data_IF_034433194352
#
_entry.id   IF_034433194352
#
_cell.length_a   1.000
_cell.length_b   1.000
_cell.length_c   1.000
_cell.angle_alpha   90.00
_cell.angle_beta   90.00
_cell.angle_gamma   90.00
#
_symmetry.space_group_name_H-M   'P 1'
#
loop_
_entity.id
_entity.type
_entity.pdbx_description
1 polymer ?
#
# COMPACT_ATOMS: atom_id res chain seq x y z
N UNK A 1 7.22 -28.04 6.18
CA UNK A 1 7.01 -27.18 5.27
C UNK A 1 7.64 -27.91 4.25
N UNK A 2 6.43 -28.29 2.94
CA UNK A 2 6.98 -29.14 1.86
C UNK A 2 7.69 -28.47 0.79
N UNK A 3 9.02 -29.20 0.64
CA UNK A 3 9.49 -28.74 -0.23
C UNK A 3 9.41 -28.14 -1.59
N UNK A 4 9.03 -27.36 -2.48
CA UNK A 4 7.98 -26.68 -3.90
C UNK A 4 9.34 -27.36 -4.69
N UNK A 5 10.61 -27.44 -4.54
CA UNK A 5 11.37 -28.76 -5.40
C UNK A 5 10.62 -29.71 -6.51
N UNK A 6 10.07 -29.25 -7.39
CA UNK A 6 9.39 -30.48 -8.08
C UNK A 6 7.85 -30.02 -8.68
N UNK A 7 7.18 -28.57 -8.62
CA UNK A 7 5.83 -28.61 -9.01
C UNK A 7 5.85 -28.39 -10.51
N UNK A 8 7.15 -28.31 -11.18
CA UNK A 8 7.04 -28.10 -12.59
C UNK A 8 8.58 -29.26 -13.43
N UNK A 9 8.04 -29.95 -14.50
CA UNK A 9 8.88 -30.93 -15.04
C UNK A 9 9.56 -29.97 -16.05
N UNK A 10 10.32 -30.35 -17.40
CA UNK A 10 10.63 -29.90 -18.30
C UNK A 10 9.68 -29.80 -19.64
N UNK A 11 9.11 -30.95 -18.76
CA UNK A 11 7.89 -31.42 -20.16
C UNK A 11 6.78 -30.22 -19.83
N UNK A 12 6.71 -30.00 -18.77
CA UNK A 12 5.36 -29.10 -18.36
C UNK A 12 5.36 -27.69 -18.83
N UNK A 13 6.84 -27.34 -18.49
CA UNK A 13 7.42 -25.64 -19.07
C UNK A 13 7.66 -25.90 -20.62
N UNK A 14 7.86 -26.62 -21.09
CA UNK A 14 8.09 -26.95 -22.75
C UNK A 14 6.40 -26.56 -23.13
N UNK A 15 5.62 -27.17 -22.89
CA UNK A 15 4.01 -27.11 -22.97
C UNK A 15 3.75 -25.55 -22.70
N UNK A 16 3.78 -24.96 -22.18
CA UNK A 16 3.74 -23.52 -21.38
C UNK A 16 4.25 -22.86 -22.06
N UNK A 17 5.41 -22.95 -22.54
CA UNK A 17 6.23 -22.20 -23.67
C UNK A 17 5.09 -22.12 -25.27
N UNK A 18 5.19 -23.62 -25.67
CA UNK A 18 4.39 -23.82 -26.28
C UNK A 18 3.02 -23.15 -26.52
N UNK A 19 1.94 -23.74 -25.90
CA UNK A 19 0.78 -22.97 -25.63
C UNK A 19 0.20 -21.41 -25.84
N UNK A 20 1.78 -20.49 -25.09
CA UNK A 20 1.64 -19.45 -25.12
C UNK A 20 2.05 -18.30 -26.38
N UNK A 21 2.80 -19.26 -27.14
CA UNK A 21 3.97 -18.65 -28.48
C UNK A 21 4.69 -17.93 -27.29
N UNK A 22 5.36 -18.43 -26.72
CA UNK A 22 6.63 -17.34 -25.92
C UNK A 22 8.35 -18.06 -26.31
N UNK A 23 8.89 -16.47 -26.60
CA UNK A 23 9.90 -16.32 -27.34
C UNK A 23 10.99 -16.90 -26.23
N UNK A 24 11.40 -17.73 -26.36
CA UNK A 24 12.43 -18.57 -25.35
C UNK A 24 13.26 -17.49 -24.90
N UNK A 25 13.93 -17.00 -26.43
CA UNK A 25 15.36 -16.39 -26.62
C UNK A 25 15.30 -14.65 -25.53
N UNK A 26 14.22 -14.26 -25.84
CA UNK A 26 13.90 -13.01 -25.24
C UNK A 26 13.48 -13.16 -23.92
N UNK A 27 13.62 -14.14 -22.66
CA UNK A 27 13.46 -14.46 -21.50
C UNK A 27 14.28 -13.24 -20.58
N UNK A 28 13.19 -12.61 -19.83
CA UNK A 28 14.27 -11.94 -18.85
C UNK A 28 15.25 -12.22 -17.46
N UNK A 29 16.18 -12.33 -17.66
CA UNK A 29 17.46 -12.44 -16.64
C UNK A 29 17.28 -12.24 -15.42
N UNK A 30 17.73 -13.14 -14.68
CA UNK A 30 17.31 -13.05 -13.01
C UNK A 30 17.47 -11.81 -12.76
N UNK A 31 18.60 -10.62 -13.25
CA UNK A 31 18.69 -9.62 -12.46
C UNK A 31 17.72 -8.35 -12.59
N UNK A 32 17.23 -8.64 -14.16
CA UNK A 32 16.30 -7.79 -14.98
C UNK A 32 14.81 -8.26 -14.05
N UNK A 33 14.45 -9.23 -13.75
CA UNK A 33 13.09 -9.87 -12.88
C UNK A 33 13.51 -9.05 -11.71
N UNK A 34 14.44 -9.36 -10.99
CA UNK A 34 15.00 -8.66 -9.51
C UNK A 34 14.70 -6.98 -9.36
N UNK A 35 14.82 -6.62 -10.46
CA UNK A 35 15.17 -5.42 -11.31
C UNK A 35 13.85 -4.62 -11.02
N UNK A 36 12.78 -5.37 -12.15
CA UNK A 36 11.79 -4.78 -12.11
C UNK A 36 10.26 -5.21 -11.18
N UNK A 37 11.05 -6.43 -10.18
CA UNK A 37 10.25 -6.40 -8.80
C UNK A 37 10.37 -5.64 -8.02
N UNK A 38 12.02 -4.83 -7.46
CA UNK A 38 11.98 -4.10 -6.84
C UNK A 38 11.11 -2.69 -7.02
N UNK A 39 11.41 -2.27 -8.31
CA UNK A 39 10.68 -0.95 -8.69
C UNK A 39 9.80 -1.11 -8.51
N UNK A 40 9.05 -2.34 -8.85
CA UNK A 40 7.10 -2.49 -8.33
C UNK A 40 6.96 -2.44 -7.26
N UNK A 41 7.51 -2.77 -6.15
CA UNK A 41 7.85 -3.09 -4.97
C UNK A 41 7.63 -1.62 -4.37
N UNK A 42 8.45 -0.93 -4.59
CA UNK A 42 8.92 0.97 -4.49
C UNK A 42 7.80 1.35 -4.78
N UNK A 43 7.05 0.96 -5.86
CA UNK A 43 5.94 1.95 -6.20
C UNK A 43 4.64 1.76 -5.60
N UNK A 44 4.56 0.58 -5.32
CA UNK A 44 3.17 -0.07 -4.23
C UNK A 44 3.91 0.37 -3.18
N UNK A 45 4.76 0.68 -2.48
CA UNK A 45 4.87 1.09 -1.02
C UNK A 45 4.55 2.53 -1.08
N UNK A 46 5.17 3.88 -1.76
CA UNK A 46 4.53 4.94 -2.31
C UNK A 46 3.11 5.35 -2.15
N UNK A 47 2.07 4.17 -3.35
CA UNK A 47 1.64 4.68 -3.44
C UNK A 47 0.52 4.31 -2.10
N UNK A 48 0.97 3.62 -1.23
CA UNK A 48 0.33 3.14 0.19
C UNK A 48 0.45 4.01 1.11
N UNK A 49 2.05 5.03 1.28
CA UNK A 49 2.19 6.16 1.95
C UNK A 49 1.50 7.16 1.75
N UNK A 50 1.21 7.74 0.30
CA UNK A 50 0.64 9.04 -0.11
C UNK A 50 -0.77 8.43 -0.05
N UNK A 51 -1.50 7.27 -0.11
CA UNK A 51 -2.60 6.93 0.44
C UNK A 51 -3.03 7.55 1.82
N UNK A 52 -1.93 7.02 2.46
CA UNK A 52 -2.03 6.87 4.15
C UNK A 52 -2.18 8.50 4.73
N UNK A 53 -1.06 9.15 4.08
CA UNK A 53 -1.14 10.38 4.43
C UNK A 53 -2.44 11.04 3.81
N UNK A 54 -2.90 11.10 2.59
CA UNK A 54 -4.09 11.65 2.08
C UNK A 54 -5.79 11.43 2.94
N UNK A 55 -5.53 9.95 3.42
CA UNK A 55 -6.94 9.43 4.12
C UNK A 55 -6.24 9.73 6.08
N UNK A 56 -5.92 10.04 6.71
CA UNK A 56 -5.35 9.82 7.89
C UNK A 56 -4.86 11.26 8.35
N UNK A 57 -4.00 12.00 7.34
CA UNK A 57 -3.74 13.07 7.94
C UNK A 57 -3.88 14.22 7.80
N UNK A 58 -4.25 14.91 9.02
CA UNK A 58 -4.72 16.41 9.19
C UNK A 58 -3.58 17.55 7.84
N UNK A 59 -2.78 16.96 7.80
CA UNK A 59 -1.93 17.67 6.93
C UNK A 59 -1.30 17.23 5.58
N UNK A 60 -2.74 16.93 4.85
CA UNK A 60 -1.43 16.16 3.78
C UNK A 60 -1.12 17.13 2.35
N UNK A 61 -1.06 18.31 2.72
CA UNK A 61 0.25 19.37 1.77
C UNK A 61 -0.50 19.84 1.12
N UNK A 62 -0.38 20.31 -0.12
CA UNK A 62 -0.85 20.83 -1.45
C UNK A 62 -2.54 19.98 -1.88
N UNK A 63 -3.17 19.03 -0.75
CA UNK A 63 -4.49 18.42 -1.15
C UNK A 63 -5.36 18.51 0.16
N UNK A 64 -6.39 19.10 -0.33
CA UNK A 64 -7.69 19.14 0.30
C UNK A 64 -7.58 18.21 1.84
N UNK A 65 -7.61 18.22 3.25
CA UNK A 65 -7.86 17.47 4.22
C UNK A 65 -9.59 17.04 4.05
N UNK A 66 -9.16 15.81 3.91
CA UNK A 66 -10.33 14.93 4.21
C UNK A 66 -10.75 14.96 5.50
N UNK A 67 -10.43 14.85 6.78
CA UNK A 67 -10.52 15.20 7.79
C UNK A 67 -10.85 16.12 8.43
N UNK A 68 -12.25 16.79 9.12
CA UNK A 68 -12.70 17.86 9.39
C UNK A 68 -13.12 17.76 10.89
N UNK A 69 -12.91 18.33 12.03
CA UNK A 69 -13.51 18.30 12.66
C UNK A 69 -14.97 18.10 12.91
N UNK A 70 -15.83 18.53 12.05
CA UNK A 70 -17.36 18.09 11.98
C UNK A 70 -17.51 16.57 11.88
N UNK A 71 -16.43 15.92 11.25
CA UNK A 71 -16.54 14.46 10.91
C UNK A 71 -16.16 13.50 11.77
N UNK A 72 -14.99 14.20 13.30
CA UNK A 72 -15.22 13.40 14.39
C UNK A 72 -15.79 12.81 15.15
N UNK A 73 -16.34 11.38 15.15
CA UNK A 73 -17.33 10.30 16.06
C UNK A 73 -16.31 10.12 16.86
N UNK A 74 -16.35 10.86 18.42
CA UNK A 74 -15.53 10.32 19.33
C UNK A 74 -16.08 8.51 19.68
N UNK A 75 -17.38 8.69 19.73
CA UNK A 75 -18.14 7.16 19.95
C UNK A 75 -17.74 5.72 19.47
N UNK A 76 -16.94 6.25 18.33
CA UNK A 76 -16.21 5.23 17.59
C UNK A 76 -14.75 4.37 17.95
N UNK A 77 -13.98 5.25 19.30
CA UNK A 77 -13.00 5.19 19.37
C UNK A 77 -12.99 4.03 20.71
N UNK A 78 -11.97 3.07 20.53
CA UNK A 78 -11.78 2.51 22.31
C UNK A 78 -12.00 2.90 23.56
N UNK A 79 -11.34 4.42 23.29
CA UNK A 79 -11.41 4.99 24.82
C UNK A 79 -12.08 6.26 24.10
N UNK A 80 -13.59 6.31 24.62
CA UNK A 80 -14.33 7.98 24.35
C UNK A 80 -13.89 8.76 25.14
N UNK A 81 -13.73 9.38 26.06
CA UNK A 81 -13.09 9.87 27.21
C UNK A 81 -12.09 10.53 26.64
N UNK A 82 -11.11 10.03 26.32
CA UNK A 82 -9.73 10.46 25.83
C UNK A 82 -9.77 10.88 24.60
N UNK A 83 -10.73 10.52 23.64
CA UNK A 83 -11.45 10.75 22.41
C UNK A 83 -11.95 12.17 22.62
N UNK A 84 -12.63 12.22 23.25
CA UNK A 84 -13.59 13.59 23.64
C UNK A 84 -12.16 14.76 24.28
N UNK A 85 -11.41 14.75 25.17
CA UNK A 85 -10.54 15.29 25.23
C UNK A 85 -9.51 15.79 24.67
N UNK A 86 -9.04 15.21 23.50
CA UNK A 86 -8.20 15.25 22.46
C UNK A 86 -9.13 15.92 21.52
N UNK A 87 -10.08 15.87 21.27
CA UNK A 87 -11.19 17.22 20.10
C UNK A 87 -11.15 18.44 21.19
N UNK A 88 -11.14 18.24 22.05
CA UNK A 88 -11.73 19.28 23.27
C UNK A 88 -10.40 20.15 22.80
N UNK A 89 -9.59 19.61 23.33
CA UNK A 89 -8.04 20.19 22.94
C UNK A 89 -7.60 21.06 21.65
N UNK A 90 -7.91 20.14 20.35
CA UNK A 90 -7.73 20.20 19.04
C UNK A 90 -8.52 21.71 18.84
N UNK A 91 -10.01 21.66 19.46
CA UNK A 91 -10.69 22.87 19.20
C UNK A 91 -10.40 23.81 19.91
N UNK A 92 -10.08 24.25 21.01
CA UNK A 92 -9.71 25.34 21.63
C UNK A 92 -8.53 26.02 20.60
N UNK A 93 -7.15 25.20 20.61
CA UNK A 93 -6.22 25.68 20.04
C UNK A 93 -6.82 25.88 18.18
N UNK A 94 -7.68 25.16 17.76
CA UNK A 94 -7.91 26.08 16.24
C UNK A 94 -8.59 27.22 16.63
N UNK A 95 -9.22 27.43 17.47
CA UNK A 95 -10.26 29.10 17.73
C UNK A 95 -9.01 29.83 18.35
N UNK A 96 -7.89 29.69 18.62
CA UNK A 96 -6.44 30.84 19.30
C UNK A 96 -5.63 31.14 17.89
N UNK A 97 -5.82 30.70 16.86
CA UNK A 97 -4.65 30.86 15.53
C UNK A 97 -6.00 31.76 14.56
#
# INVERSE_FOLDING_TARGET
>A
MESTKGLFTHADVQKIIEKRGMDVSKLPTQEEIEKRFYERSMAALNRKKVRAIYRYSVFPGNVPAKFTFEKWQPEMQTNLQKSRDLGNRAYKLAKQM
#
